data_IF_598717243023
#
_entry.id   IF_598717243023
#
_cell.length_a   1.000
_cell.length_b   1.000
_cell.length_c   1.000
_cell.angle_alpha   90.00
_cell.angle_beta   90.00
_cell.angle_gamma   90.00
#
_symmetry.space_group_name_H-M   'P 1'
#
loop_
_entity.id
_entity.type
_entity.pdbx_description
1 polymer ?
#
# COMPACT_ATOMS: atom_id res chain seq x y z
N UNK A 1 -12.78 -20.70 -2.06
CA UNK A 1 -11.96 -19.49 -2.96
C UNK A 1 -11.14 -21.19 -4.25
N UNK A 2 -10.78 -20.44 -4.95
CA UNK A 2 -9.42 -21.05 -6.03
C UNK A 2 -8.36 -20.54 -5.11
N UNK A 3 -7.13 -21.40 -4.82
CA UNK A 3 -5.70 -21.09 -4.59
C UNK A 3 -5.20 -20.36 -5.19
N UNK A 4 -3.67 -19.33 -4.61
CA UNK A 4 -3.02 -18.90 -5.43
C UNK A 4 -2.20 -19.47 -6.47
N UNK A 5 -1.99 -18.99 -7.38
CA UNK A 5 -1.43 -19.44 -8.33
C UNK A 5 -0.04 -18.33 -8.83
N UNK A 6 1.16 -18.84 -8.39
CA UNK A 6 2.26 -18.32 -9.43
C UNK A 6 2.29 -18.37 -10.62
N UNK A 7 3.04 -17.56 -11.39
CA UNK A 7 2.70 -17.35 -12.49
C UNK A 7 4.30 -17.60 -13.26
N UNK A 8 4.25 -18.52 -14.47
CA UNK A 8 5.57 -18.70 -14.89
C UNK A 8 5.49 -17.51 -16.58
N UNK A 9 6.22 -16.24 -16.68
CA UNK A 9 5.87 -15.15 -17.25
C UNK A 9 7.14 -15.44 -18.20
N UNK A 10 7.08 -14.82 -19.25
CA UNK A 10 7.57 -14.28 -20.05
C UNK A 10 8.42 -13.14 -19.92
N UNK A 11 9.68 -13.30 -19.34
CA UNK A 11 10.30 -11.93 -19.05
C UNK A 11 10.30 -11.89 -17.18
N UNK A 12 11.17 -11.21 -17.00
CA UNK A 12 11.63 -10.98 -14.96
C UNK A 12 11.21 -9.66 -14.85
N UNK A 13 10.62 -9.10 -13.52
CA UNK A 13 10.25 -8.05 -13.56
C UNK A 13 11.84 -7.50 -12.31
N UNK A 14 12.34 -6.47 -12.27
CA UNK A 14 13.45 -5.85 -10.82
C UNK A 14 13.16 -6.56 -9.95
N UNK A 15 13.94 -7.23 -9.16
CA UNK A 15 13.16 -7.25 -7.92
C UNK A 15 13.13 -6.11 -7.18
N UNK A 16 12.20 -6.27 -6.03
CA UNK A 16 12.04 -4.43 -5.31
C UNK A 16 11.27 -5.13 -4.09
N UNK A 17 11.14 -4.78 -3.07
CA UNK A 17 10.16 -4.31 -1.95
C UNK A 17 10.33 -2.53 -1.63
N UNK A 18 9.23 -2.35 -0.91
CA UNK A 18 8.60 -0.71 -0.86
C UNK A 18 8.51 -0.42 -1.78
N UNK A 19 7.75 -1.10 -2.31
CA UNK A 19 7.38 -0.67 -3.94
C UNK A 19 5.51 -0.33 -4.26
N UNK A 20 5.56 0.21 -5.39
CA UNK A 20 4.24 0.42 -5.48
C UNK A 20 3.86 -0.55 -6.62
N UNK A 21 2.90 -1.27 -6.59
CA UNK A 21 1.76 -2.09 -7.70
C UNK A 21 0.27 -1.84 -7.75
N UNK A 22 0.46 -1.62 -8.91
CA UNK A 22 -1.16 -1.02 -9.43
C UNK A 22 -1.54 -0.86 -10.97
N UNK A 23 -2.99 -2.13 -11.22
CA UNK A 23 -3.52 -2.09 -12.39
C UNK A 23 -3.97 -0.72 -12.75
N UNK A 24 -3.67 -0.56 -14.39
CA UNK A 24 -4.39 0.44 -14.87
C UNK A 24 -4.53 -0.12 -16.24
N UNK A 25 -6.01 0.30 -17.01
CA UNK A 25 -6.31 0.06 -18.45
C UNK A 25 -6.08 -1.46 -19.04
N UNK A 26 -5.98 -2.72 -18.04
CA UNK A 26 -5.25 -4.07 -18.18
C UNK A 26 -4.07 -4.31 -18.06
N UNK A 27 -3.37 -3.68 -17.68
CA UNK A 27 -1.89 -3.51 -17.40
C UNK A 27 -1.24 -3.02 -15.56
N UNK A 28 -0.64 -4.17 -15.56
CA UNK A 28 0.05 -3.94 -14.47
C UNK A 28 1.48 -3.28 -14.28
N UNK A 29 1.58 -2.19 -13.47
CA UNK A 29 2.77 -1.24 -13.14
C UNK A 29 3.37 -1.73 -11.99
N UNK A 30 4.39 -2.20 -11.89
CA UNK A 30 5.25 -2.61 -10.76
C UNK A 30 6.84 -1.14 -10.77
N UNK A 31 6.96 -0.36 -9.88
CA UNK A 31 7.60 0.89 -9.97
C UNK A 31 7.96 1.43 -8.42
N UNK A 32 9.32 2.39 -8.37
CA UNK A 32 9.97 2.79 -7.06
C UNK A 32 10.38 1.50 -6.77
N UNK A 33 10.66 1.50 -5.17
CA UNK A 33 11.40 0.38 -4.21
C UNK A 33 12.76 1.56 -3.74
N UNK A 34 13.10 0.82 -3.29
CA UNK A 34 14.68 1.03 -2.41
C UNK A 34 15.97 1.55 -3.47
N UNK A 35 15.48 1.64 -4.79
CA UNK A 35 16.73 2.10 -6.02
C UNK A 35 15.79 2.62 -7.25
N UNK A 36 16.29 3.46 -7.95
CA UNK A 36 16.22 3.77 -8.90
C UNK A 36 16.31 2.75 -10.11
N UNK A 37 14.56 2.68 -10.34
CA UNK A 37 14.76 0.93 -11.37
C UNK A 37 13.44 1.83 -12.05
N UNK A 38 13.74 0.82 -13.71
CA UNK A 38 12.63 0.70 -14.39
C UNK A 38 11.06 0.77 -14.29
N UNK A 39 10.45 1.08 -14.66
CA UNK A 39 8.88 0.67 -13.90
C UNK A 39 8.66 -0.38 -14.92
N UNK A 40 8.50 -1.49 -14.10
CA UNK A 40 8.11 -3.16 -14.86
C UNK A 40 6.54 -3.12 -14.98
N UNK A 41 6.19 -3.32 -16.70
CA UNK A 41 4.95 -3.51 -16.72
C UNK A 41 4.49 -4.94 -17.24
N UNK A 42 3.37 -5.62 -16.82
CA UNK A 42 3.24 -6.58 -16.81
C UNK A 42 1.88 -6.54 -17.44
N UNK A 43 1.67 -7.67 -19.13
CA UNK A 43 0.43 -7.58 -19.36
C UNK A 43 -0.39 -9.00 -19.26
N UNK A 44 -1.39 -9.26 -18.40
CA UNK A 44 -2.16 -10.40 -17.91
C UNK A 44 -2.31 -11.19 -19.08
N UNK A 45 -2.44 -10.42 -20.86
CA UNK A 45 -3.12 -11.44 -21.19
C UNK A 45 -2.16 -12.17 -22.30
N UNK A 46 -0.53 -11.63 -22.33
CA UNK A 46 0.59 -12.08 -22.85
C UNK A 46 1.11 -13.03 -21.70
N UNK A 47 0.90 -12.95 -20.94
CA UNK A 47 1.41 -13.07 -19.35
C UNK A 47 3.50 -13.00 -19.69
N UNK A 48 3.53 -11.36 -19.96
CA UNK A 48 5.05 -11.01 -20.28
C UNK A 48 5.34 -9.58 -19.90
N UNK A 49 6.14 -9.38 -18.95
CA UNK A 49 6.90 -8.39 -18.32
C UNK A 49 7.78 -7.32 -19.56
N UNK A 50 7.87 -6.69 -19.94
CA UNK A 50 8.25 -5.07 -20.23
C UNK A 50 8.74 -4.06 -19.75
N UNK A 51 9.41 -3.60 -19.53
CA UNK A 51 10.27 -2.00 -18.89
C UNK A 51 9.94 -1.02 -19.57
N UNK A 52 9.84 -0.16 -18.46
CA UNK A 52 9.59 1.29 -19.19
C UNK A 52 10.26 2.49 -18.14
N UNK A 53 10.26 3.89 -18.64
CA UNK A 53 11.04 4.54 -18.09
C UNK A 53 11.26 5.01 -16.51
N UNK A 54 12.29 5.10 -15.61
CA UNK A 54 12.19 4.88 -14.19
C UNK A 54 11.74 6.30 -13.68
N UNK A 55 11.74 6.28 -12.40
CA UNK A 55 11.36 7.06 -11.76
C UNK A 55 12.82 8.37 -11.58
N UNK A 56 12.62 9.75 -11.84
CA UNK A 56 13.59 10.77 -11.53
C UNK A 56 14.54 10.76 -10.12
N UNK A 57 13.85 9.40 -9.80
CA UNK A 57 14.54 9.34 -8.01
C UNK A 57 13.98 8.62 -7.58
N UNK A 58 14.96 7.95 -6.45
CA UNK A 58 14.42 6.77 -5.28
C UNK A 58 13.09 6.85 -4.60
N UNK A 59 12.50 6.48 -4.86
CA UNK A 59 10.71 6.55 -4.51
C UNK A 59 10.25 5.35 -3.41
N UNK A 60 9.91 5.30 -2.49
CA UNK A 60 9.46 4.07 -1.69
C UNK A 60 8.52 4.26 -0.59
N UNK A 61 7.97 3.65 0.25
CA UNK A 61 6.80 3.01 1.09
C UNK A 61 5.54 3.92 0.58
N UNK A 62 5.07 3.68 -0.17
CA UNK A 62 3.64 4.85 -0.31
C UNK A 62 2.85 3.22 -1.14
N UNK A 63 0.96 3.73 -1.18
CA UNK A 63 0.43 3.51 -2.00
C UNK A 63 -0.05 3.63 -2.80
N UNK A 64 0.07 3.34 -4.06
CA UNK A 64 -0.34 3.94 -5.53
C UNK A 64 -1.64 3.86 -5.35
N UNK A 65 -2.15 5.43 -6.20
CA UNK A 65 -3.49 6.04 -6.56
C UNK A 65 -3.74 6.08 -7.66
N UNK A 66 -5.00 5.29 -8.37
CA UNK A 66 -5.17 5.88 -9.97
C UNK A 66 -6.20 7.42 -10.00
N UNK A 67 -5.49 8.23 -10.59
CA UNK A 67 -6.23 9.38 -10.88
C UNK A 67 -7.07 9.15 -12.65
N UNK A 68 -7.97 9.04 -12.93
CA UNK A 68 -7.87 9.01 -14.67
C UNK A 68 -7.36 8.17 -14.93
N UNK A 69 -5.92 8.31 -15.69
CA UNK A 69 -5.05 7.73 -16.63
C UNK A 69 -3.47 7.81 -16.37
N UNK A 70 -3.46 8.14 -14.74
CA UNK A 70 -2.44 8.69 -14.15
C UNK A 70 -2.13 8.39 -12.84
N UNK A 71 -1.19 7.59 -12.75
CA UNK A 71 -0.67 6.79 -11.34
C UNK A 71 0.29 7.58 -10.13
N UNK A 72 -0.67 8.10 -8.81
CA UNK A 72 -0.34 8.75 -8.16
C UNK A 72 0.27 8.24 -6.74
N UNK A 73 1.20 8.90 -6.10
CA UNK A 73 2.45 8.59 -5.54
C UNK A 73 2.55 9.43 -4.30
N UNK A 74 1.78 8.83 -3.15
CA UNK A 74 1.70 10.08 -2.14
C UNK A 74 2.20 9.42 -1.33
N UNK A 75 2.19 10.05 0.18
CA UNK A 75 3.20 9.51 1.50
C UNK A 75 3.73 8.52 0.71
N UNK A 76 5.22 8.92 0.44
CA UNK A 76 6.43 9.06 -0.19
C UNK A 76 7.38 9.44 0.72
N UNK A 77 8.40 8.26 0.50
CA UNK A 77 9.67 8.90 1.20
C UNK A 77 10.90 8.24 0.00
N UNK A 78 12.43 8.73 0.46
CA UNK A 78 13.35 8.57 -0.38
C UNK A 78 14.51 8.34 0.73
N UNK A 79 15.77 7.89 0.26
CA UNK A 79 16.55 7.81 1.19
C UNK A 79 17.32 6.23 1.73
N UNK A 80 18.41 6.60 2.34
CA UNK A 80 18.35 5.15 3.05
C UNK A 80 17.98 5.05 4.69
N UNK A 81 17.65 3.92 5.02
CA UNK A 81 17.07 3.09 6.55
C UNK A 81 18.65 3.76 7.44
N UNK A 82 18.15 4.34 8.39
CA UNK A 82 16.84 3.94 8.98
C UNK A 82 16.36 5.88 8.80
N UNK A 83 16.62 6.69 8.31
CA UNK A 83 16.27 8.00 8.39
C UNK A 83 16.01 8.59 7.39
N UNK A 84 15.18 7.58 6.34
CA UNK A 84 14.36 8.27 4.94
C UNK A 84 13.31 9.32 5.16
N UNK A 85 13.41 10.47 4.09
CA UNK A 85 13.02 11.41 4.20
C UNK A 85 11.63 11.38 3.44
N UNK A 86 10.25 12.01 3.72
CA UNK A 86 9.36 12.00 2.96
C UNK A 86 9.40 13.10 1.63
N UNK A 87 9.01 12.97 1.21
CA UNK A 87 9.02 13.70 -0.37
C UNK A 87 8.36 15.03 -0.02
N UNK A 88 8.89 15.99 -0.84
CA UNK A 88 8.10 17.74 -1.06
C UNK A 88 6.81 17.40 -1.81
N UNK A 89 7.07 16.70 -2.91
CA UNK A 89 5.98 16.71 -3.80
C UNK A 89 5.47 15.51 -3.71
N UNK A 90 3.98 15.28 -4.92
CA UNK A 90 3.43 14.11 -5.16
C UNK A 90 4.43 13.69 -6.40
N UNK A 91 4.83 12.74 -6.86
CA UNK A 91 5.30 11.94 -8.09
C UNK A 91 4.20 11.25 -8.92
N UNK A 92 3.74 11.62 -10.35
CA UNK A 92 3.11 10.94 -11.02
C UNK A 92 3.56 10.24 -12.32
N UNK A 93 3.13 9.08 -12.75
CA UNK A 93 3.53 8.44 -13.52
C UNK A 93 2.44 8.68 -14.83
N UNK A 94 2.62 8.90 -16.02
CA UNK A 94 1.54 8.64 -16.92
C UNK A 94 1.85 7.20 -18.12
N UNK A 95 1.35 6.46 -18.15
CA UNK A 95 1.56 5.54 -18.16
C UNK A 95 1.46 5.24 -20.56
N UNK A 96 0.62 6.47 -20.73
CA UNK A 96 0.41 6.89 -22.01
C UNK A 96 1.77 7.39 -22.58
N UNK A 97 2.17 8.57 -21.96
CA UNK A 97 3.45 8.63 -22.74
C UNK A 97 5.04 8.26 -22.03
N UNK A 98 4.74 7.08 -21.16
CA UNK A 98 5.58 7.08 -20.34
C UNK A 98 6.74 7.85 -19.89
N UNK A 99 6.03 8.98 -18.98
CA UNK A 99 6.49 9.95 -18.37
C UNK A 99 6.61 10.56 -17.30
N UNK A 100 6.81 10.88 -16.49
CA UNK A 100 7.06 11.16 -15.18
C UNK A 100 6.97 12.85 -14.68
N UNK A 101 5.91 12.81 -14.08
CA UNK A 101 6.00 14.67 -13.50
C UNK A 101 5.30 14.96 -12.32
N UNK A 102 6.28 15.77 -11.71
CA UNK A 102 5.80 16.38 -10.27
C UNK A 102 3.97 17.05 -9.91
N UNK A 103 3.52 16.83 -9.37
CA UNK A 103 2.22 17.00 -9.05
C UNK A 103 2.45 18.44 -8.03
N UNK A 104 1.56 18.27 -7.05
CA UNK A 104 0.93 19.42 -6.00
C UNK A 104 1.97 19.03 -5.11
N UNK A 105 2.22 20.50 -4.25
CA UNK A 105 3.67 20.06 -3.14
C UNK A 105 2.66 19.65 -2.10
N UNK A 106 3.29 18.80 -1.47
CA UNK A 106 2.83 18.48 0.19
C UNK A 106 3.28 19.47 0.91
N UNK A 107 2.14 20.39 1.62
CA UNK A 107 1.89 21.13 2.66
C UNK A 107 3.06 20.62 3.62
N UNK A 108 3.96 21.62 3.49
CA UNK A 108 5.26 20.91 4.98
C UNK A 108 5.35 20.83 6.50
N UNK A 109 4.13 21.07 6.71
CA UNK A 109 3.97 20.60 8.32
C UNK A 109 3.10 19.01 7.94
N UNK A 110 2.50 18.52 6.71
CA UNK A 110 2.16 17.42 6.41
C UNK A 110 3.10 16.35 5.61
N UNK A 111 4.17 16.69 5.48
CA UNK A 111 4.83 15.59 4.85
C UNK A 111 5.28 14.32 5.28
N UNK A 112 5.06 12.91 5.45
CA UNK A 112 4.91 11.83 5.63
C UNK A 112 5.23 10.91 4.58
N UNK A 113 5.56 9.92 4.24
CA UNK A 113 6.27 8.77 4.12
C UNK A 113 4.98 7.30 4.78
N UNK A 114 4.90 6.01 4.14
CA UNK A 114 4.16 4.74 4.43
C UNK A 114 2.77 5.11 4.93
N UNK A 115 2.52 6.22 4.50
CA UNK A 115 0.77 6.52 4.55
C UNK A 115 -0.16 5.72 3.52
N UNK A 116 -1.36 5.88 4.18
CA UNK A 116 -2.33 4.70 3.47
C UNK A 116 -3.17 5.92 2.75
N UNK A 117 -3.06 5.95 0.97
CA UNK A 117 -3.71 6.44 0.58
C UNK A 117 -5.16 5.64 -0.51
N UNK A 118 -6.34 6.69 -0.63
CA UNK A 118 -7.13 5.71 -1.60
C UNK A 118 -8.15 7.02 -2.20
N UNK A 119 -8.24 6.98 -3.41
CA UNK A 119 -9.62 7.75 -3.86
C UNK A 119 -10.98 7.76 -3.83
N UNK A 120 -11.48 8.53 -3.10
CA UNK A 120 -13.18 8.15 -3.15
C UNK A 120 -13.15 8.88 -4.10
N UNK A 121 -15.32 8.42 -4.16
CA UNK A 121 -15.78 9.11 -4.75
C UNK A 121 -16.28 10.60 -5.35
N UNK A 122 -15.92 11.29 -4.20
CA UNK A 122 -16.18 12.63 -4.12
C UNK A 122 -14.73 13.18 -4.84
N UNK A 123 -14.21 12.24 -5.45
CA UNK A 123 -12.95 12.92 -6.84
C UNK A 123 -11.61 13.36 -5.52
N UNK A 124 -11.40 13.10 -4.20
CA UNK A 124 -10.16 13.52 -3.44
C UNK A 124 -10.01 12.44 -2.82
N UNK A 125 -8.81 12.42 -2.88
CA UNK A 125 -7.39 11.70 -2.55
C UNK A 125 -7.07 11.70 -0.92
N UNK A 126 -7.56 10.29 -0.26
CA UNK A 126 -7.16 10.59 0.90
C UNK A 126 -5.83 10.18 1.54
N UNK A 127 -5.28 10.53 2.47
CA UNK A 127 -3.98 10.40 3.29
C UNK A 127 -4.17 9.75 4.40
N UNK A 128 -3.69 9.07 4.98
CA UNK A 128 -3.84 8.78 6.71
C UNK A 128 -2.76 7.77 7.09
N UNK A 129 -2.28 8.72 8.28
CA UNK A 129 -1.26 8.08 8.89
C UNK A 129 0.28 8.33 8.56
N UNK A 130 1.22 7.38 8.71
CA UNK A 130 2.40 7.26 7.88
C UNK A 130 3.45 7.99 9.15
N UNK A 131 4.75 8.00 8.57
CA UNK A 131 5.83 9.11 9.26
C UNK A 131 6.48 10.12 8.31
N UNK A 132 7.57 10.48 9.61
CA UNK A 132 7.94 11.85 9.32
C UNK A 132 9.68 11.58 9.46
N UNK A 133 10.19 10.65 9.72
CA UNK A 133 11.62 10.46 9.55
C UNK A 133 11.82 8.82 9.93
N UNK A 134 11.49 8.59 8.41
CA UNK A 134 11.46 6.69 8.16
C UNK A 134 11.36 6.11 8.79
N UNK A 135 12.33 5.03 9.44
CA UNK A 135 12.09 4.17 10.38
C UNK A 135 12.48 4.80 11.67
N UNK A 136 13.24 5.80 11.86
CA UNK A 136 13.27 6.45 13.33
C UNK A 136 12.38 6.87 14.06
N UNK A 137 11.50 7.92 13.68
CA UNK A 137 10.84 8.06 14.93
C UNK A 137 9.41 8.86 13.97
N UNK A 138 8.15 9.71 14.81
CA UNK A 138 7.80 10.14 14.64
C UNK A 138 6.01 9.79 13.64
N UNK A 139 5.67 8.42 13.59
CA UNK A 139 4.24 7.95 13.31
C UNK A 139 3.21 8.76 13.71
N UNK A 140 3.01 9.01 12.93
CA UNK A 140 1.26 10.00 12.76
C UNK A 140 0.20 9.36 12.64
N UNK A 141 -0.97 9.97 13.50
CA UNK A 141 -2.52 9.63 13.09
C UNK A 141 -2.75 10.31 12.10
N UNK A 142 -2.35 11.61 11.39
CA UNK A 142 -2.91 12.57 10.56
C UNK A 142 -3.80 12.60 9.42
N UNK A 143 -4.25 12.49 9.28
CA UNK A 143 -5.93 12.68 8.13
C UNK A 143 -6.03 13.92 7.57
N UNK A 144 -5.90 14.13 6.08
CA UNK A 144 -5.91 14.78 5.10
C UNK A 144 -6.43 13.90 3.68
N UNK A 145 -6.83 15.25 2.93
CA UNK A 145 -7.17 15.05 1.67
C UNK A 145 -6.88 16.24 0.81
N UNK A 146 -6.30 15.64 -0.29
CA UNK A 146 -5.52 16.05 -1.39
C UNK A 146 -6.64 16.32 -2.41
N UNK A 147 -7.29 17.06 -3.21
CA UNK A 147 -7.91 17.51 -4.62
C UNK A 147 -7.09 17.53 -6.07
N UNK A 148 -7.16 16.53 -6.81
CA UNK A 148 -5.97 15.89 -7.90
C UNK A 148 -6.58 17.04 -9.05
N UNK A 149 -7.27 17.74 -9.14
CA UNK A 149 -7.67 18.63 -10.18
C UNK A 149 -6.82 19.88 -10.19
N UNK A 150 -6.95 20.63 -8.98
CA UNK A 150 -6.62 21.72 -8.05
C UNK A 150 -5.54 21.81 -7.44
N UNK A 151 -4.81 20.49 -6.84
CA UNK A 151 -3.72 20.60 -5.73
C UNK A 151 -4.29 20.63 -4.64
N UNK A 152 -5.08 21.27 -4.55
CA UNK A 152 -5.71 21.61 -2.88
C UNK A 152 -5.62 20.96 -1.92
N UNK A 153 -5.31 21.24 -0.29
CA UNK A 153 -4.84 20.30 0.16
C UNK A 153 -6.15 20.88 1.46
N UNK A 154 -6.21 19.39 2.27
CA UNK A 154 -7.06 19.62 3.35
C UNK A 154 -7.03 18.67 4.41
N UNK A 155 -6.66 19.39 6.41
CA UNK A 155 -6.79 18.49 6.68
C UNK A 155 -8.15 18.56 7.70
N UNK A 156 -8.01 17.19 7.79
CA UNK A 156 -8.57 16.39 7.91
C UNK A 156 -8.71 16.01 10.19
N UNK A 157 -9.97 15.78 10.75
CA UNK A 157 -9.78 15.26 12.25
C UNK A 157 -8.88 14.00 11.69
N UNK A 158 -7.79 13.63 12.39
CA UNK A 158 -6.39 12.73 13.10
C UNK A 158 -7.71 11.39 12.96
N UNK A 159 -7.41 10.23 12.58
CA UNK A 159 -7.27 9.21 12.60
C UNK A 159 -7.58 8.55 14.70
N UNK A 160 -7.89 7.46 15.18
CA UNK A 160 -7.55 6.98 16.60
C UNK A 160 -6.77 6.46 16.43
N UNK A 161 -6.18 5.75 16.04
CA UNK A 161 -4.40 4.94 16.08
C UNK A 161 -3.77 5.89 15.42
N UNK A 162 -2.09 6.15 16.10
CA UNK A 162 -1.01 6.70 14.96
C UNK A 162 -0.62 5.07 14.25
N UNK A 163 -0.18 5.07 12.75
CA UNK A 163 0.28 3.83 12.58
C UNK A 163 1.21 4.21 11.01
N UNK A 164 1.94 4.02 10.83
CA UNK A 164 2.80 3.47 9.39
C UNK A 164 2.78 1.93 8.59
N UNK A 165 3.10 2.15 7.45
CA UNK A 165 2.89 1.16 6.73
C UNK A 165 1.61 0.07 6.66
N UNK A 166 0.85 1.14 6.76
CA UNK A 166 -0.40 0.35 6.67
C UNK A 166 -1.33 1.12 5.97
N UNK A 167 -1.85 0.23 5.10
CA UNK A 167 -2.99 0.52 3.79
C UNK A 167 -4.16 0.63 4.29
N UNK A 168 -4.67 1.66 3.69
CA UNK A 168 -6.31 1.90 3.79
C UNK A 168 -6.86 1.40 2.63
N UNK A 169 -8.66 1.10 2.88
CA UNK A 169 -9.33 0.75 1.50
C UNK A 169 -10.49 1.78 1.84
N UNK A 170 -10.94 1.77 0.75
CA UNK A 170 -12.74 2.38 0.63
C UNK A 170 -13.70 1.53 0.43
N UNK A 171 -14.68 1.45 0.82
CA UNK A 171 -15.83 0.46 0.78
C UNK A 171 -17.28 1.06 1.12
N UNK A 172 -18.04 1.65 0.28
CA UNK A 172 -18.82 2.33 0.27
C UNK A 172 -18.72 3.44 0.75
N UNK A 173 -19.29 3.92 1.78
CA UNK A 173 -18.99 5.75 2.57
C UNK A 173 -18.25 5.47 3.03
N UNK A 174 -17.23 4.29 3.79
CA UNK A 174 -15.94 4.57 5.03
C UNK A 174 -14.99 4.18 4.08
N UNK A 175 -13.72 4.44 4.91
CA UNK A 175 -12.70 4.55 4.93
C UNK A 175 -12.63 3.62 6.33
N UNK A 176 -11.48 2.18 5.82
CA UNK A 176 -10.98 1.34 6.63
C UNK A 176 -9.44 1.38 6.72
N UNK A 177 -8.74 1.87 7.49
CA UNK A 177 -7.55 1.80 7.97
C UNK A 177 -6.66 0.86 8.96
N UNK A 178 -6.07 -0.02 8.80
CA UNK A 178 -5.37 -1.28 9.07
C UNK A 178 -4.35 -1.80 8.91
N UNK A 179 -3.92 -2.56 9.37
CA UNK A 179 -2.45 -3.04 9.71
C UNK A 179 -2.04 -1.43 10.17
N UNK A 180 -0.24 -2.33 10.14
CA UNK A 180 0.73 -1.34 10.00
C UNK A 180 1.37 -1.44 11.79
N UNK A 181 1.95 -0.03 11.81
CA UNK A 181 2.71 -0.34 13.10
C UNK A 181 3.04 0.96 13.69
N UNK A 182 3.28 1.07 15.00
CA UNK A 182 3.71 2.36 15.56
C UNK A 182 5.69 2.47 15.52
N UNK A 183 5.96 2.48 13.78
CA UNK A 183 7.47 2.60 13.64
C UNK A 183 8.32 3.74 14.61
N UNK A 184 8.16 4.72 14.95
CA UNK A 184 8.33 5.55 15.80
C UNK A 184 8.31 5.35 17.40
N UNK A 185 7.97 4.39 17.71
CA UNK A 185 7.51 4.09 19.31
C UNK A 185 9.22 3.54 19.95
N UNK A 186 10.13 3.08 19.01
CA UNK A 186 11.28 3.32 19.76
C UNK A 186 12.66 4.26 19.68
N UNK A 187 11.94 4.71 19.36
CA UNK A 187 12.24 6.92 19.16
C UNK A 187 13.97 6.52 18.82
N UNK A 188 14.30 5.54 18.01
CA UNK A 188 16.05 5.37 17.41
C UNK A 188 17.03 4.61 18.40
N UNK A 189 15.88 3.65 19.11
CA UNK A 189 16.75 3.08 20.58
C UNK A 189 16.96 1.71 20.17
N UNK A 190 15.86 0.98 19.77
CA UNK A 190 15.79 -0.54 18.78
C UNK A 190 15.43 -0.43 17.62
N UNK A 191 15.97 -0.92 16.96
CA UNK A 191 15.12 -0.81 15.18
C UNK A 191 14.46 -2.31 15.25
N UNK A 192 15.03 -3.51 15.75
CA UNK A 192 14.32 -4.41 16.09
C UNK A 192 12.79 -4.43 16.80
N UNK A 193 12.55 -3.82 17.43
CA UNK A 193 11.40 -3.37 17.85
C UNK A 193 10.03 -3.17 17.02
N UNK A 194 10.52 -2.28 16.17
CA UNK A 194 9.40 -2.08 15.37
C UNK A 194 8.48 -3.06 14.56
N UNK A 195 9.37 -3.91 15.03
CA UNK A 195 8.51 -5.83 13.85
C UNK A 195 7.55 -5.66 15.18
N UNK A 196 7.24 -5.50 16.67
CA UNK A 196 6.70 -5.80 17.46
C UNK A 196 5.67 -4.89 18.10
N UNK A 197 5.56 -3.55 17.18
CA UNK A 197 4.95 -2.95 17.18
C UNK A 197 3.93 -2.39 16.57
N UNK A 198 2.85 -3.65 16.00
CA UNK A 198 2.01 -3.80 15.18
C UNK A 198 0.61 -3.63 15.50
N UNK A 199 -0.07 -3.21 14.81
CA UNK A 199 -1.20 -2.26 15.50
C UNK A 199 -2.65 -3.41 14.97
N UNK A 200 -3.60 -3.84 15.89
CA UNK A 200 -4.93 -4.74 15.39
C UNK A 200 -5.61 -3.99 15.12
N UNK A 201 -6.18 -2.84 15.72
CA UNK A 201 -7.02 -2.17 15.71
C UNK A 201 -7.60 -1.49 14.06
N UNK A 202 -8.75 -1.55 14.21
CA UNK A 202 -9.41 -0.72 12.46
C UNK A 202 -9.83 0.36 13.08
N UNK A 203 -9.17 1.46 11.97
CA UNK A 203 -10.08 2.63 12.53
C UNK A 203 -11.16 2.72 11.40
N UNK A 204 -12.00 3.04 11.47
CA UNK A 204 -12.77 3.37 10.04
C UNK A 204 -13.37 5.22 10.45
N UNK A 205 -13.47 5.45 9.20
CA UNK A 205 -13.73 6.87 8.94
C UNK A 205 -14.80 6.79 8.14
N UNK A 206 -16.07 6.88 8.66
CA UNK A 206 -17.48 7.54 7.88
C UNK A 206 -17.60 8.72 7.04
N UNK A 207 -17.48 8.94 5.69
CA UNK A 207 -17.51 9.87 4.78
C UNK A 207 -19.00 10.61 5.33
N UNK A 208 -20.31 10.21 5.80
CA UNK A 208 -21.56 10.56 5.65
C UNK A 208 -21.79 11.60 7.13
N UNK A 209 -20.67 11.03 7.84
CA UNK A 209 -20.70 11.95 9.75
C UNK A 209 -19.74 12.68 9.54
N UNK A 210 -18.38 12.32 8.82
CA UNK A 210 -17.24 13.13 8.94
C UNK A 210 -16.32 12.48 10.20
N UNK A 211 -16.64 11.71 10.74
CA UNK A 211 -16.02 11.12 12.06
C UNK A 211 -15.38 9.83 12.08
N UNK A 212 -14.44 9.21 13.14
CA UNK A 212 -13.81 8.35 13.28
C UNK A 212 -14.74 7.07 13.84
N UNK A 213 -14.13 5.97 14.17
CA UNK A 213 -14.55 5.14 15.28
C UNK A 213 -13.60 3.73 15.08
N UNK A 214 -12.82 3.03 16.09
CA UNK A 214 -12.44 2.15 16.06
C UNK A 214 -13.40 0.84 15.47
N UNK A 215 -13.62 -0.14 14.93
CA UNK A 215 -13.96 -0.99 14.70
C UNK A 215 -13.85 -1.98 16.03
N UNK A 216 -14.95 -3.14 16.42
CA UNK A 216 -15.13 -3.59 17.43
C UNK A 216 -14.05 -5.16 17.54
N UNK A 217 -14.02 -5.52 16.11
CA UNK A 217 -13.53 -6.58 15.73
C UNK A 217 -11.84 -6.35 15.18
N UNK A 218 -10.73 -6.36 15.70
CA UNK A 218 -9.50 -6.03 15.31
C UNK A 218 -8.74 -7.07 13.60
N UNK A 219 -7.83 -6.67 13.60
CA UNK A 219 -7.41 -7.47 12.33
C UNK A 219 -7.00 -8.99 12.85
N UNK A 220 -7.23 -9.76 12.67
CA UNK A 220 -7.28 -11.42 13.22
C UNK A 220 -5.48 -11.84 13.13
N UNK A 221 -4.56 -11.48 12.26
CA UNK A 221 -3.06 -11.60 12.72
C UNK A 221 -2.78 -9.58 12.28
N UNK A 222 -1.57 -9.68 12.89
CA UNK A 222 -1.36 -8.15 13.02
C UNK A 222 -0.06 -7.91 12.13
N UNK A 223 -0.15 -6.94 11.10
CA UNK A 223 0.84 -7.10 10.48
C UNK A 223 1.34 -5.81 9.85
N UNK A 224 2.37 -5.61 9.23
CA UNK A 224 2.55 -4.10 8.75
C UNK A 224 2.80 -4.10 7.13
N UNK A 225 2.59 -3.27 6.13
CA UNK A 225 3.51 -3.40 4.65
C UNK A 225 2.67 -4.49 4.17
N UNK A 226 1.66 -4.47 3.90
CA UNK A 226 0.97 -5.61 3.48
C UNK A 226 0.20 -5.11 2.53
N UNK A 227 -0.16 -5.95 1.11
CA UNK A 227 -0.88 -5.97 -0.16
C UNK A 227 -2.51 -5.55 0.54
N UNK A 228 -2.86 -4.62 0.34
CA UNK A 228 -4.39 -4.90 0.13
C UNK A 228 -5.57 -4.29 -1.25
N UNK A 229 -6.54 -5.11 -1.57
CA UNK A 229 -7.61 -4.86 -2.36
C UNK A 229 -8.81 -4.82 -2.27
N UNK A 230 -9.64 -3.92 -3.02
CA UNK A 230 -11.61 -4.64 -2.62
C UNK A 230 -11.84 -5.41 -3.31
N UNK A 231 -12.74 -6.46 -3.03
CA UNK A 231 -13.51 -7.12 -4.30
C UNK A 231 -15.25 -6.90 -3.19
N UNK A 232 -16.43 -6.84 -4.30
CA UNK A 232 -17.33 -6.93 -3.75
C UNK A 232 -17.99 -6.49 -2.35
N UNK A 233 -17.64 -5.46 -1.64
CA UNK A 233 -17.57 -4.80 -0.51
C UNK A 233 -16.64 -5.31 0.33
N UNK A 234 -15.70 -6.73 0.23
CA UNK A 234 -15.07 -7.15 1.12
C UNK A 234 -13.54 -6.47 0.88
N UNK A 235 -12.83 -6.35 1.97
CA UNK A 235 -11.09 -6.37 2.19
C UNK A 235 -10.63 -7.05 2.22
N UNK A 236 -9.84 -7.24 1.12
CA UNK A 236 -8.61 -8.92 1.22
C UNK A 236 -6.87 -7.66 1.26
N UNK A 237 -6.55 -8.54 2.84
CA UNK A 237 -5.23 -8.14 3.35
C UNK A 237 -4.32 -9.13 3.22
N UNK A 238 -3.08 -9.28 2.78
CA UNK A 238 -2.58 -9.82 2.03
C UNK A 238 -0.76 -9.92 2.64
N UNK A 239 -0.31 -11.10 3.20
CA UNK A 239 0.72 -10.95 3.84
C UNK A 239 1.43 -9.93 4.52
N UNK A 240 2.37 -9.35 4.83
CA UNK A 240 3.28 -8.64 5.75
C UNK A 240 4.62 -8.62 6.03
N UNK A 241 4.48 -7.87 7.37
CA UNK A 241 5.89 -8.49 8.26
C UNK A 241 5.53 -8.31 9.35
N UNK A 242 6.15 -8.70 10.52
CA UNK A 242 5.88 -8.47 11.68
C UNK A 242 7.11 -9.14 12.71
N UNK A 243 7.27 -9.71 14.44
CA UNK A 243 8.34 -10.27 14.65
C UNK A 243 8.60 -11.65 14.29
N UNK A 244 8.12 -12.24 13.56
CA UNK A 244 8.58 -13.89 12.82
C UNK A 244 9.94 -12.53 11.70
N UNK A 245 10.60 -13.82 11.66
CA UNK A 245 11.86 -14.00 10.61
C UNK A 245 11.28 -13.93 9.07
N UNK A 246 10.77 -14.83 8.71
CA UNK A 246 9.58 -14.34 7.35
C UNK A 246 8.73 -13.70 6.95
N UNK A 247 8.08 -13.17 6.39
CA UNK A 247 7.43 -12.31 5.93
C UNK A 247 5.61 -13.16 6.26
N UNK A 248 4.50 -12.38 5.78
CA UNK A 248 3.69 -13.54 5.87
C UNK A 248 2.65 -14.16 4.63
N UNK A 249 1.94 -15.04 4.86
CA UNK A 249 1.53 -15.31 3.58
C UNK A 249 0.00 -15.49 3.87
N UNK A 250 -0.39 -15.27 4.94
CA UNK A 250 -2.01 -15.29 5.29
C UNK A 250 -2.72 -13.82 4.32
N UNK A 251 -3.67 -14.46 4.31
CA UNK A 251 -4.79 -13.81 3.47
C UNK A 251 -5.86 -13.78 4.23
N UNK A 252 -6.13 -12.31 4.88
CA UNK A 252 -7.47 -11.74 5.73
C UNK A 252 -8.36 -11.24 5.37
N UNK A 253 -9.34 -11.37 5.47
CA UNK A 253 -10.77 -10.98 4.72
C UNK A 253 -11.44 -10.41 5.16
N UNK A 254 -11.99 -9.19 5.50
CA UNK A 254 -12.71 -7.85 6.25
C UNK A 254 -14.01 -8.09 5.76
N UNK A 255 -15.54 -8.74 5.82
CA UNK A 255 -16.50 -8.39 5.11
C UNK A 255 -17.82 -7.40 5.81
N UNK A 256 -17.34 -6.28 4.87
CA UNK A 256 -17.36 -4.51 5.28
C UNK A 256 -19.02 -4.62 5.41
N UNK A 257 -19.79 -5.39 5.28
CA UNK A 257 -21.18 -5.65 5.36
C UNK A 257 -21.89 -6.35 6.31
N UNK A 258 -21.10 -7.11 6.81
CA UNK A 258 -21.30 -8.49 8.08
C UNK A 258 -20.45 -7.38 9.06
N UNK A 259 -18.85 -6.69 9.06
CA UNK A 259 -18.38 -6.10 10.16
C UNK A 259 -17.67 -7.03 10.79
N UNK A 260 -17.07 -8.26 9.86
CA UNK A 260 -16.33 -9.48 10.67
C UNK A 260 -15.19 -10.02 9.58
N UNK A 261 -13.92 -10.56 10.22
CA UNK A 261 -13.33 -10.68 9.38
C UNK A 261 -13.11 -12.49 8.86
N UNK A 262 -12.57 -13.15 8.04
CA UNK A 262 -12.01 -14.30 8.22
C UNK A 262 -11.05 -14.82 7.32
N UNK A 263 -10.52 -15.54 7.64
CA UNK A 263 -9.02 -15.87 6.57
C UNK A 263 -9.45 -16.32 5.67
N UNK A 264 -8.21 -16.17 4.28
CA UNK A 264 -8.71 -16.71 2.88
C UNK A 264 -7.57 -17.81 2.79
N UNK A 265 -7.20 -18.32 1.55
CA UNK A 265 -6.45 -19.10 0.87
C UNK A 265 -4.80 -17.96 1.21
N UNK A 266 -3.88 -19.17 1.73
CA UNK A 266 -2.45 -18.06 1.93
C UNK A 266 -1.74 -18.22 0.69
N UNK A 267 -1.07 -17.04 0.26
CA UNK A 267 -0.07 -17.07 -0.98
C UNK A 267 1.12 -18.32 -0.95
N UNK A 268 1.34 -18.64 -2.34
CA UNK A 268 2.63 -19.77 -2.56
C UNK A 268 4.24 -19.13 -1.86
N UNK A 269 4.07 -17.98 -1.58
CA UNK A 269 5.16 -16.90 -1.30
C UNK A 269 5.33 -15.82 -0.16
N UNK A 270 5.69 -16.27 0.73
CA UNK A 270 5.24 -15.07 1.75
C UNK A 270 6.07 -13.90 1.33
N UNK A 271 5.07 -12.69 1.36
CA UNK A 271 5.86 -11.36 0.75
C UNK A 271 5.42 -10.30 1.80
N UNK A 272 6.03 -9.07 1.77
CA UNK A 272 5.86 -7.52 2.75
C UNK A 272 6.55 -6.44 1.61
N UNK A 273 5.63 -5.22 1.68
CA UNK A 273 6.46 -4.46 1.38
C UNK A 273 6.34 -4.24 -0.43
N UNK A 274 4.98 -4.61 -0.54
CA UNK A 274 4.51 -4.41 -1.72
C UNK A 274 2.93 -4.31 -1.35
N UNK A 275 1.95 -3.90 -2.86
CA UNK A 275 1.11 -3.65 -3.16
C UNK A 275 -0.13 -4.90 -3.99
N UNK A 276 -1.12 -4.91 -3.37
CA UNK A 276 -2.37 -6.02 -4.16
C UNK A 276 -2.70 -4.72 -5.46
N UNK A 277 -3.16 -5.43 -6.52
CA UNK A 277 -3.81 -4.69 -7.50
C UNK A 277 -5.28 -5.66 -7.82
N UNK A 278 -6.48 -5.46 -7.92
CA UNK A 278 -7.31 -6.14 -8.31
C UNK A 278 -8.00 -5.37 -10.03
N UNK A 279 -8.00 -6.34 -10.73
CA UNK A 279 -8.17 -6.78 -12.21
C UNK A 279 -8.83 -8.02 -12.72
N UNK A 280 -9.76 -8.10 -13.51
CA UNK A 280 -10.86 -8.94 -13.63
C UNK A 280 -11.41 -9.96 -12.65
N UNK A 281 -11.64 -9.42 -11.61
CA UNK A 281 -11.93 -10.20 -10.10
C UNK A 281 -10.95 -11.23 -9.63
N UNK A 282 -9.88 -10.79 -9.75
CA UNK A 282 -8.55 -11.23 -9.19
C UNK A 282 -8.10 -10.68 -8.44
N UNK A 283 -7.30 -11.06 -7.48
CA UNK A 283 -6.16 -10.16 -6.46
C UNK A 283 -5.02 -10.86 -7.47
N UNK A 284 -3.94 -9.50 -7.21
CA UNK A 284 -2.48 -9.66 -7.78
C UNK A 284 -1.69 -9.07 -7.17
N UNK A 285 -0.46 -9.72 -6.73
CA UNK A 285 0.93 -9.14 -6.14
C UNK A 285 1.97 -9.99 -6.60
N UNK A 286 2.98 -8.43 -6.41
CA UNK A 286 4.06 -9.36 -7.69
C UNK A 286 5.10 -8.34 -6.47
N UNK A 287 6.69 -8.68 -6.61
CA UNK A 287 8.15 -8.78 -5.92
C UNK A 287 7.38 -8.59 -4.45
N UNK A 288 8.19 -7.47 -3.88
CA UNK A 288 8.24 -7.36 -2.02
C UNK A 288 9.19 -8.62 -1.33
N UNK A 289 9.91 -8.03 -0.48
CA UNK A 289 10.41 -8.85 0.30
C UNK A 289 9.54 -10.46 0.96
N UNK A 290 10.49 -11.27 1.12
CA UNK A 290 10.29 -12.84 1.50
C UNK A 290 10.65 -13.14 2.96
N UNK A 291 11.32 -11.64 3.71
CA UNK A 291 11.42 -11.96 5.02
C UNK A 291 10.89 -10.48 5.35
N UNK A 292 11.05 -10.29 6.82
CA UNK A 292 10.88 -9.16 7.93
C UNK A 292 12.20 -8.30 7.09
N UNK A 293 12.46 -7.29 6.85
CA UNK A 293 13.41 -5.69 6.26
C UNK A 293 13.52 -5.89 4.80
N UNK A 294 14.32 -5.97 4.62
CA UNK A 294 14.46 -5.96 3.01
C UNK A 294 14.85 -7.08 1.86
N UNK A 295 15.26 -8.04 2.82
CA UNK A 295 15.94 -9.26 1.98
C UNK A 295 14.88 -10.48 2.12
N UNK A 296 14.82 -11.76 1.25
CA UNK A 296 15.45 -11.53 0.16
C UNK A 296 14.20 -10.87 -1.00
N UNK A 297 14.95 -9.74 -1.70
CA UNK A 297 13.57 -9.41 -2.75
C UNK A 297 13.19 -10.06 -3.71
N UNK A 298 12.01 -10.35 -3.70
CA UNK A 298 11.12 -11.01 -4.80
C UNK A 298 10.80 -10.76 -6.49
N UNK A 299 10.64 -11.81 -7.51
CA UNK A 299 11.05 -10.63 -8.54
C UNK A 299 9.27 -11.94 -9.11
N UNK A 300 8.90 -12.71 -8.14
CA UNK A 300 7.60 -13.40 -8.75
C UNK A 300 6.18 -12.83 -8.46
N UNK A 301 5.40 -13.34 -9.31
CA UNK A 301 3.68 -12.59 -9.68
C UNK A 301 3.07 -14.17 -9.09
N UNK A 302 1.73 -13.38 -8.22
CA UNK A 302 0.63 -14.44 -8.00
C UNK A 302 -0.47 -13.69 -7.91
N UNK A 303 -1.73 -14.83 -8.34
CA UNK A 303 -2.71 -13.82 -8.78
C UNK A 303 -3.95 -14.75 -7.94
N UNK A 304 -4.96 -14.60 -7.47
CA UNK A 304 -6.22 -15.58 -7.18
C UNK A 304 -7.34 -15.29 -7.87
N UNK A 305 -8.09 -16.02 -7.97
CA UNK A 305 -9.57 -15.69 -8.59
C UNK A 305 -10.43 -15.52 -7.23
N UNK A 306 -11.27 -14.48 -6.84
CA UNK A 306 -12.33 -14.15 -5.85
C UNK A 306 -13.65 -14.46 -6.69
N UNK A 307 -14.21 -15.88 -6.37
CA UNK A 307 -15.62 -16.05 -6.69
C UNK A 307 -17.02 -15.04 -6.37
N UNK A 308 -17.80 -14.95 -7.51
CA UNK A 308 -18.84 -14.36 -6.85
C UNK A 308 -19.18 -14.19 -5.68
N UNK A 309 -19.77 -13.52 -4.86
CA UNK A 309 -20.90 -13.75 -3.53
C UNK A 309 -22.08 -14.42 -4.40
N UNK A 310 -22.18 -15.41 -3.09
CA UNK A 310 -23.58 -16.28 -4.06
C UNK A 310 -24.83 -15.32 -3.71
#
# INVERSE_FOLDING_TARGET
MSDWITLDCTGTPHCRHENGFAALDGKFYLFGGRRIQPVDIFDPKTNTWTSASPPPMEIHHFQPVIVGREIWLLGTMTGEFPRETPLETVYIYQPDSDTWKEGPRIPHARRRGAAGCALHADGWIYVVGGIIDGHHSGTQAWFDRINPETGEWQVLPDAPNKRDHAPCAIVGDKLYFFGGRETGRHNGQDYDALFFATIGDVDVYDFTTGTWSVHDEPLPIETAAGGTGVIDGKIHYVGGEAGRMEAFVEMQIFDAAKGTWRMGPSLNRARHGTNCCVHDRKLWIAAGSGARGGEPELTSIECIEVPEAP
#
